data_IF_382432415080
#
_entry.id   IF_382432415080
#
_cell.length_a   1.000
_cell.length_b   1.000
_cell.length_c   1.000
_cell.angle_alpha   90.00
_cell.angle_beta   90.00
_cell.angle_gamma   90.00
#
_symmetry.space_group_name_H-M   'P 1'
#
loop_
_entity.id
_entity.type
_entity.pdbx_description
1 polymer ?
#
# COMPACT_ATOMS: atom_id res chain seq x y z
N UNK A 1 6.70 13.10 -30.54
CA UNK A 1 7.57 12.12 -29.21
C UNK A 1 6.62 11.77 -28.16
N UNK A 2 6.40 10.43 -28.85
CA UNK A 2 5.47 9.61 -27.59
C UNK A 2 5.92 9.42 -26.56
N UNK A 3 5.91 9.91 -25.20
CA UNK A 3 6.14 8.99 -23.68
C UNK A 3 5.19 8.02 -23.87
N UNK A 4 5.32 7.46 -22.96
CA UNK A 4 4.97 6.34 -22.15
C UNK A 4 4.69 4.68 -23.22
N UNK A 5 5.74 3.93 -22.66
CA UNK A 5 5.63 2.95 -21.65
C UNK A 5 6.22 3.01 -20.39
N UNK A 6 5.07 2.97 -19.44
CA UNK A 6 5.87 2.91 -18.35
C UNK A 6 6.38 1.27 -17.72
N UNK A 7 7.84 1.04 -18.15
CA UNK A 7 8.43 -0.07 -18.43
C UNK A 7 7.51 -1.15 -17.31
N UNK A 8 7.04 -2.12 -17.59
CA UNK A 8 6.72 -2.84 -16.57
C UNK A 8 7.07 -3.58 -15.57
N UNK A 9 7.49 -3.29 -14.26
CA UNK A 9 8.17 -3.68 -13.21
C UNK A 9 8.30 -4.91 -12.79
N UNK A 10 9.46 -6.09 -13.12
CA UNK A 10 9.94 -7.30 -13.00
C UNK A 10 10.96 -7.00 -11.95
N UNK A 11 10.98 -8.21 -11.19
CA UNK A 11 12.13 -8.49 -10.19
C UNK A 11 13.32 -7.96 -10.67
N UNK A 12 14.05 -7.28 -9.73
CA UNK A 12 15.29 -6.54 -9.96
C UNK A 12 16.44 -8.13 -9.31
N UNK A 13 17.62 -7.44 -9.44
CA UNK A 13 18.78 -8.33 -8.79
C UNK A 13 18.73 -8.46 -6.81
N UNK A 14 18.39 -7.18 -6.74
CA UNK A 14 18.62 -6.98 -5.06
C UNK A 14 17.02 -8.03 -4.72
N UNK A 15 15.75 -7.51 -5.24
CA UNK A 15 14.55 -8.54 -5.14
C UNK A 15 14.41 -9.90 -4.24
N UNK A 16 15.25 -11.07 -4.94
CA UNK A 16 15.32 -12.13 -4.33
C UNK A 16 16.02 -12.28 -2.58
N UNK A 17 17.00 -11.28 -2.74
CA UNK A 17 17.04 -11.18 -0.93
C UNK A 17 16.72 -10.54 -0.06
N UNK A 18 15.89 -9.34 -0.86
CA UNK A 18 14.49 -9.08 -0.05
C UNK A 18 13.45 -9.64 0.45
N UNK A 19 12.89 -10.71 -0.71
CA UNK A 19 12.10 -11.82 -0.40
C UNK A 19 12.26 -12.71 0.13
N UNK A 20 13.36 -13.15 0.53
CA UNK A 20 13.91 -14.21 1.41
C UNK A 20 14.33 -13.24 2.78
N UNK A 21 14.63 -12.15 3.11
CA UNK A 21 14.58 -11.42 4.39
C UNK A 21 13.26 -11.54 4.52
N UNK A 22 11.96 -10.81 4.05
CA UNK A 22 11.17 -10.73 3.91
C UNK A 22 10.28 -11.95 4.80
N UNK A 23 10.82 -13.15 4.48
CA UNK A 23 10.46 -14.34 4.88
C UNK A 23 11.09 -14.74 6.38
N UNK A 24 12.18 -14.45 6.62
CA UNK A 24 12.47 -14.51 7.74
C UNK A 24 11.83 -13.61 8.90
N UNK A 25 11.65 -12.81 8.40
CA UNK A 25 11.15 -11.77 9.54
C UNK A 25 9.08 -12.21 10.14
N UNK A 26 8.78 -12.57 8.82
CA UNK A 26 7.36 -13.05 8.97
C UNK A 26 7.48 -14.32 9.66
N UNK A 27 8.31 -15.36 9.50
CA UNK A 27 8.50 -16.28 9.68
C UNK A 27 8.89 -16.24 11.96
N UNK A 28 9.41 -15.92 11.97
CA UNK A 28 9.60 -15.30 13.11
C UNK A 28 8.52 -14.48 14.19
N UNK A 29 8.05 -14.17 13.32
CA UNK A 29 6.17 -13.30 13.92
C UNK A 29 5.38 -14.64 14.05
N UNK A 30 5.56 -15.72 13.01
CA UNK A 30 4.70 -16.67 13.02
C UNK A 30 4.59 -17.28 14.20
N UNK A 31 5.80 -17.73 14.69
CA UNK A 31 6.36 -19.12 15.25
C UNK A 31 7.30 -19.00 16.18
N UNK A 32 7.51 -19.26 17.53
CA UNK A 32 9.06 -19.22 18.35
C UNK A 32 9.57 -20.79 17.67
N UNK A 33 8.73 -21.66 17.53
CA UNK A 33 9.60 -23.04 17.19
C UNK A 33 10.58 -23.13 15.83
N UNK A 34 12.09 -23.55 16.79
CA UNK A 34 13.24 -23.11 15.84
C UNK A 34 12.81 -24.38 14.26
N UNK A 35 12.51 -25.59 14.66
CA UNK A 35 12.34 -26.11 13.49
C UNK A 35 11.72 -26.10 12.67
N UNK A 36 10.14 -25.63 12.78
CA UNK A 36 9.45 -25.13 12.13
C UNK A 36 9.94 -23.88 11.60
N UNK A 37 10.54 -23.14 11.83
CA UNK A 37 11.33 -21.62 11.43
C UNK A 37 12.46 -21.98 10.52
N UNK A 38 13.06 -22.90 10.58
CA UNK A 38 14.08 -23.28 9.73
C UNK A 38 13.55 -24.27 8.34
N UNK A 39 12.50 -25.11 8.88
CA UNK A 39 11.55 -25.74 7.59
C UNK A 39 10.94 -24.90 7.07
N UNK A 40 10.65 -24.21 7.40
CA UNK A 40 9.37 -22.83 6.34
C UNK A 40 10.29 -21.99 5.39
N UNK A 41 11.37 -21.42 6.51
CA UNK A 41 12.34 -20.89 5.20
C UNK A 41 13.00 -21.82 4.34
N UNK A 42 13.45 -23.18 4.79
CA UNK A 42 14.04 -23.96 3.45
C UNK A 42 12.55 -24.11 2.38
N UNK A 43 11.39 -24.05 2.85
CA UNK A 43 10.27 -24.08 1.95
C UNK A 43 9.96 -23.49 0.97
N UNK A 44 10.37 -22.14 1.24
CA UNK A 44 10.22 -20.70 1.29
C UNK A 44 11.59 -20.54 -0.10
N UNK A 45 12.45 -20.87 0.25
CA UNK A 45 13.73 -20.44 -0.68
C UNK A 45 12.93 -21.68 -1.84
N UNK A 46 12.87 -23.02 -1.65
CA UNK A 46 12.24 -23.68 -3.19
C UNK A 46 11.13 -23.19 -3.82
N UNK A 47 9.97 -22.27 -3.39
CA UNK A 47 8.98 -21.78 -3.81
C UNK A 47 9.35 -21.06 -4.86
N UNK A 48 10.64 -19.79 -4.18
CA UNK A 48 11.09 -18.70 -4.18
C UNK A 48 11.95 -19.30 -5.81
N UNK A 49 12.61 -20.34 -5.58
CA UNK A 49 13.16 -20.82 -6.99
C UNK A 49 12.20 -21.15 -8.15
N UNK A 50 11.60 -22.01 -7.57
CA UNK A 50 10.21 -22.55 -8.58
C UNK A 50 10.12 -21.25 -9.45
N UNK A 51 9.90 -20.34 -8.48
CA UNK A 51 9.07 -19.04 -9.52
C UNK A 51 9.64 -18.07 -9.70
N UNK A 52 10.68 -18.03 -9.46
CA UNK A 52 11.47 -16.89 -10.14
C UNK A 52 11.89 -16.95 -11.99
N UNK A 53 11.46 -15.81 -12.03
CA UNK A 53 11.75 -15.67 -13.42
C UNK A 53 12.05 -13.98 -14.07
N UNK A 54 12.97 -13.83 -15.07
CA UNK A 54 13.37 -12.15 -14.69
C UNK A 54 11.81 -11.45 -15.29
N UNK A 55 10.69 -11.93 -15.71
CA UNK A 55 9.38 -11.24 -16.00
C UNK A 55 8.67 -11.78 -14.61
N UNK A 56 8.73 -11.85 -13.28
CA UNK A 56 8.21 -12.38 -12.55
C UNK A 56 8.03 -10.61 -11.76
N UNK A 57 6.85 -9.97 -11.28
CA UNK A 57 6.46 -9.36 -10.45
C UNK A 57 6.97 -9.91 -9.07
N UNK A 58 7.31 -8.41 -8.14
CA UNK A 58 8.10 -8.85 -6.97
C UNK A 58 6.33 -9.17 -6.52
N UNK A 59 5.62 -8.16 -6.35
CA UNK A 59 4.42 -8.60 -5.40
C UNK A 59 3.76 -10.30 -5.64
N UNK A 60 3.82 -10.66 -6.87
CA UNK A 60 3.21 -12.10 -6.59
C UNK A 60 4.25 -12.97 -6.16
N UNK A 61 5.52 -12.84 -6.26
CA UNK A 61 6.54 -13.87 -5.59
C UNK A 61 6.26 -13.46 -3.69
N UNK A 62 6.34 -12.35 -3.48
CA UNK A 62 6.21 -11.96 -2.16
C UNK A 62 4.67 -12.29 -1.62
N UNK A 63 3.32 -12.77 -2.57
CA UNK A 63 2.51 -13.22 -2.35
C UNK A 63 2.73 -15.04 -2.49
N UNK A 64 3.33 -15.37 -2.90
CA UNK A 64 3.87 -17.08 -3.16
C UNK A 64 4.27 -17.24 -1.62
N UNK A 65 5.37 -16.68 -1.42
CA UNK A 65 5.75 -16.28 -0.13
C UNK A 65 5.42 -16.42 1.11
N UNK A 66 4.45 -15.49 1.16
CA UNK A 66 3.16 -15.14 2.57
C UNK A 66 1.99 -16.51 2.61
N UNK A 67 2.05 -16.72 1.49
CA UNK A 67 0.81 -17.96 1.22
C UNK A 67 1.80 -19.31 2.11
N UNK A 68 3.03 -19.43 1.69
CA UNK A 68 3.67 -20.39 2.05
C UNK A 68 4.09 -21.03 3.55
N UNK A 69 4.55 -19.52 4.36
CA UNK A 69 4.78 -19.27 5.47
C UNK A 69 3.10 -19.44 6.15
N UNK A 70 2.22 -19.39 5.57
CA UNK A 70 0.91 -19.40 6.62
C UNK A 70 0.51 -20.75 6.63
N UNK A 71 1.04 -21.93 5.42
CA UNK A 71 0.63 -23.32 5.30
C UNK A 71 2.15 -24.35 6.45
N UNK A 72 3.25 -23.27 6.03
CA UNK A 72 4.52 -24.09 7.15
C UNK A 72 4.36 -24.02 8.32
N UNK A 73 3.79 -22.89 9.08
CA UNK A 73 4.00 -22.57 10.48
C UNK A 73 1.90 -22.70 10.76
N UNK A 74 1.39 -22.89 10.12
CA UNK A 74 -0.06 -22.77 10.57
C UNK A 74 -0.72 -22.28 11.04
N UNK A 75 -0.08 -20.54 10.75
CA UNK A 75 -0.28 -19.31 11.42
C UNK A 75 -1.05 -18.31 10.39
N UNK A 76 -2.47 -18.69 9.90
CA UNK A 76 -3.07 -17.41 9.10
C UNK A 76 -2.66 -16.18 9.15
N UNK A 77 -2.59 -16.03 9.84
CA UNK A 77 -2.39 -14.20 9.85
C UNK A 77 -1.15 -13.76 11.03
N UNK A 78 0.58 -13.94 10.43
CA UNK A 78 1.69 -13.75 11.26
C UNK A 78 2.14 -12.75 11.46
N UNK A 79 1.31 -11.06 11.14
CA UNK A 79 0.96 -10.10 11.52
C UNK A 79 0.44 -9.41 12.02
N UNK A 80 -0.27 -10.33 12.43
CA UNK A 80 -1.63 -9.60 13.76
C UNK A 80 -1.29 -8.80 14.87
N UNK A 81 -0.52 -9.15 15.46
CA UNK A 81 0.01 -8.37 16.93
C UNK A 81 0.12 -7.04 16.38
N UNK A 82 1.59 -7.15 15.27
CA UNK A 82 1.84 -6.04 15.00
C UNK A 82 0.84 -4.82 13.89
N UNK A 83 0.09 -5.27 13.63
CA UNK A 83 -1.05 -4.70 12.67
C UNK A 83 -2.01 -3.98 14.14
N UNK A 84 -2.07 -4.76 14.83
CA UNK A 84 -2.86 -4.24 16.02
C UNK A 84 -2.54 -3.00 16.79
N UNK A 85 -1.08 -3.09 16.93
CA UNK A 85 -0.15 -2.12 17.43
C UNK A 85 -0.08 -0.78 16.25
N UNK A 86 0.16 -0.78 15.41
CA UNK A 86 0.22 -0.21 14.25
C UNK A 86 -1.19 0.71 13.89
N UNK A 87 -1.92 0.05 14.07
CA UNK A 87 -3.36 1.00 14.23
C UNK A 87 -3.62 1.88 14.93
N UNK A 88 -3.10 1.07 16.42
CA UNK A 88 -3.37 2.17 17.75
C UNK A 88 -2.29 3.07 17.61
N UNK A 89 -0.96 3.03 17.67
CA UNK A 89 0.04 3.99 17.09
C UNK A 89 -0.32 4.85 16.05
N UNK A 90 -1.21 4.92 15.54
CA UNK A 90 -1.26 5.94 14.12
C UNK A 90 -2.35 6.44 14.71
N UNK A 91 -3.91 5.83 15.75
CA UNK A 91 -4.80 6.71 16.38
C UNK A 91 -4.30 7.86 17.37
N UNK A 92 -3.20 7.28 17.83
CA UNK A 92 -2.44 8.40 18.69
C UNK A 92 -1.79 9.75 17.95
N UNK A 93 -1.43 9.70 16.80
CA UNK A 93 -0.87 10.37 16.30
C UNK A 93 -1.88 11.02 15.27
N UNK A 94 -3.12 10.71 14.80
CA UNK A 94 -4.14 11.00 13.95
C UNK A 94 -4.59 12.66 14.25
N UNK A 95 -4.40 13.02 15.30
CA UNK A 95 -5.01 14.33 15.77
C UNK A 95 -3.84 15.21 15.06
N UNK A 96 -2.55 15.13 15.13
CA UNK A 96 -1.43 16.11 14.68
C UNK A 96 -1.73 16.10 13.13
N UNK A 97 -2.00 14.93 12.59
CA UNK A 97 -1.95 15.06 10.96
C UNK A 97 -3.35 15.68 10.79
N UNK A 98 -4.69 15.61 11.31
CA UNK A 98 -5.87 16.09 11.21
C UNK A 98 -5.46 18.19 11.23
N UNK A 99 -4.58 18.07 12.60
CA UNK A 99 -3.73 19.67 12.49
C UNK A 99 -3.32 20.17 11.55
N UNK A 100 -2.14 19.75 11.01
CA UNK A 100 -1.64 19.28 9.72
C UNK A 100 -2.64 20.22 8.36
N UNK A 101 -3.83 19.39 7.83
CA UNK A 101 -4.59 19.36 7.33
C UNK A 101 -5.35 20.48 7.47
N UNK A 102 -5.53 21.20 8.46
CA UNK A 102 -6.81 22.01 8.92
C UNK A 102 -6.01 23.09 8.88
N UNK A 103 -4.41 23.22 9.00
CA UNK A 103 -3.77 24.42 8.29
C UNK A 103 -3.61 25.47 7.29
N UNK A 104 -4.65 24.28 6.51
CA UNK A 104 -4.42 24.89 4.83
C UNK A 104 -4.97 26.11 4.91
N UNK A 105 -4.84 27.33 3.73
CA UNK A 105 -5.85 28.06 3.62
C UNK A 105 -6.91 28.11 2.26
N UNK A 106 -6.77 26.90 1.95
CA UNK A 106 -7.59 26.62 0.82
C UNK A 106 -8.22 25.19 0.50
N UNK A 107 -9.23 24.75 0.02
CA UNK A 107 -9.79 23.13 -0.01
C UNK A 107 -8.46 22.59 -1.38
N UNK A 108 -8.02 23.01 -2.39
CA UNK A 108 -6.75 22.62 -3.04
C UNK A 108 -5.40 22.50 -1.87
N UNK A 109 -5.39 23.28 -0.93
CA UNK A 109 -4.12 23.08 -0.22
C UNK A 109 -4.48 22.08 0.82
N UNK A 110 -5.92 21.82 1.22
CA UNK A 110 -5.72 20.14 2.58
C UNK A 110 -5.84 19.43 1.33
N UNK A 111 -6.64 19.34 0.19
CA UNK A 111 -6.65 18.22 -0.40
C UNK A 111 -5.04 17.47 -1.03
N UNK A 112 -4.37 19.03 -1.17
CA UNK A 112 -2.65 18.21 -1.08
C UNK A 112 -2.37 17.76 0.43
N UNK A 113 -2.06 18.24 1.31
CA UNK A 113 -2.14 17.84 2.29
C UNK A 113 -2.56 16.34 2.96
N UNK A 114 -3.91 16.59 2.54
CA UNK A 114 -4.42 14.94 3.17
C UNK A 114 -3.38 13.60 1.73
N UNK A 115 -3.12 14.22 0.93
CA UNK A 115 -1.96 13.11 0.22
C UNK A 115 -0.89 13.12 0.47
N UNK A 116 -0.33 13.96 1.03
CA UNK A 116 0.92 13.56 1.85
C UNK A 116 0.75 12.84 2.91
N UNK A 117 -0.05 13.24 3.56
CA UNK A 117 -0.35 12.30 5.18
C UNK A 117 -0.69 11.08 4.54
N UNK A 118 -1.35 10.44 3.81
CA UNK A 118 -1.69 9.41 3.19
C UNK A 118 0.19 8.91 2.37
N UNK A 119 0.45 9.50 2.00
CA UNK A 119 1.93 9.05 1.49
C UNK A 119 2.42 8.72 3.06
N UNK A 120 2.72 9.18 3.54
CA UNK A 120 3.87 9.87 5.39
C UNK A 120 3.11 8.00 6.14
N UNK A 121 1.69 8.16 5.87
CA UNK A 121 1.25 6.89 6.19
C UNK A 121 1.45 5.37 5.52
N UNK A 122 1.84 5.57 4.72
CA UNK A 122 2.92 4.58 3.75
C UNK A 122 4.39 3.67 4.48
N UNK A 123 4.32 4.78 5.03
CA UNK A 123 5.99 4.72 5.55
C UNK A 123 6.27 3.55 6.67
N UNK A 124 4.80 2.87 7.23
CA UNK A 124 4.92 1.85 7.80
C UNK A 124 4.70 0.50 7.50
N UNK A 125 5.72 -0.16 7.24
CA UNK A 125 6.34 -1.22 6.66
C UNK A 125 7.58 -2.02 7.24
N UNK A 126 7.18 -3.04 7.52
CA UNK A 126 8.23 -3.95 8.13
C UNK A 126 8.81 -4.95 7.08
N UNK A 127 9.83 -5.71 7.61
CA UNK A 127 10.64 -6.88 7.23
C UNK A 127 11.42 -6.17 5.48
N UNK A 128 11.32 -4.90 5.35
CA UNK A 128 12.08 -4.32 3.76
C UNK A 128 13.42 -4.34 4.33
N UNK A 129 14.20 -5.08 3.39
CA UNK A 129 15.65 -4.92 3.59
C UNK A 129 16.15 -3.51 3.93
N UNK A 130 16.82 -3.04 4.46
CA UNK A 130 17.77 -1.37 4.85
C UNK A 130 17.36 -0.69 4.90
N UNK A 131 15.11 -1.04 4.73
CA UNK A 131 14.38 0.16 5.60
C UNK A 131 13.98 0.17 6.71
N UNK A 132 14.00 0.47 7.69
CA UNK A 132 13.71 1.27 9.18
C UNK A 132 12.21 2.49 9.35
N UNK A 133 11.79 2.05 10.05
CA UNK A 133 10.79 2.75 10.72
C UNK A 133 10.33 3.29 11.81
N UNK A 134 9.88 4.35 12.69
CA UNK A 134 9.89 4.75 14.24
C UNK A 134 8.33 5.38 14.17
N UNK A 135 7.61 5.09 15.12
CA UNK A 135 6.20 6.17 14.98
C UNK A 135 6.83 7.25 15.53
N UNK A 136 7.89 7.84 16.41
CA UNK A 136 8.66 8.46 16.83
C UNK A 136 8.87 9.89 15.62
N UNK A 137 9.10 9.17 14.57
CA UNK A 137 9.30 9.86 13.38
C UNK A 137 8.36 10.44 12.68
N UNK A 138 7.02 10.12 13.11
CA UNK A 138 6.15 10.57 12.12
C UNK A 138 5.75 11.67 12.25
N UNK A 139 5.87 12.89 13.41
CA UNK A 139 5.53 14.18 13.01
C UNK A 139 6.75 15.38 12.47
N UNK A 140 7.93 14.13 12.67
CA UNK A 140 9.22 15.02 11.65
C UNK A 140 8.57 14.81 10.24
N UNK A 141 8.05 13.57 9.70
CA UNK A 141 7.85 12.76 8.57
C UNK A 141 6.75 13.83 7.77
N UNK A 142 5.60 14.72 8.71
CA UNK A 142 4.38 14.87 8.25
C UNK A 142 5.35 16.83 8.29
N UNK A 143 6.11 17.26 8.74
CA UNK A 143 6.75 18.36 8.84
C UNK A 143 7.36 18.44 7.55
N UNK A 144 8.27 17.27 7.12
CA UNK A 144 9.27 17.18 6.03
C UNK A 144 8.23 17.04 4.44
N UNK A 145 6.85 16.38 4.20
CA UNK A 145 6.07 15.69 4.01
C UNK A 145 6.26 16.19 2.26
N UNK A 146 6.05 17.68 2.31
CA UNK A 146 6.55 18.38 1.07
C UNK A 146 7.84 18.28 0.54
N UNK A 147 8.46 18.64 2.02
CA UNK A 147 10.25 18.64 1.36
C UNK A 147 10.89 17.52 0.50
N UNK A 148 9.81 16.32 0.98
CA UNK A 148 10.38 14.72 0.75
C UNK A 148 9.64 14.31 -0.38
N UNK A 149 8.67 14.99 -1.20
CA UNK A 149 7.83 15.00 -2.29
C UNK A 149 8.50 15.05 -3.56
N UNK A 150 9.23 13.99 -4.23
CA UNK A 150 10.14 13.58 -6.10
C UNK A 150 9.15 13.65 -6.50
N UNK A 151 8.44 13.21 -6.66
CA UNK A 151 7.18 12.94 -7.76
C UNK A 151 6.01 13.77 -7.35
N UNK A 152 5.38 14.83 -8.11
CA UNK A 152 4.54 15.83 -8.06
C UNK A 152 3.36 15.79 -8.56
N UNK A 153 2.22 15.15 -8.72
CA UNK A 153 1.55 15.30 -9.40
C UNK A 153 0.20 15.32 -9.25
N UNK A 154 0.05 15.85 -7.65
CA UNK A 154 -1.42 15.94 -7.02
C UNK A 154 -2.04 16.90 -7.74
N UNK A 155 -1.80 17.57 -8.26
CA UNK A 155 -2.93 19.09 -9.42
C UNK A 155 -3.39 18.18 -10.22
N UNK A 156 -3.28 17.57 -10.68
CA UNK A 156 -2.83 16.74 -11.87
C UNK A 156 -4.13 15.43 -11.24
N UNK A 157 -4.06 14.86 -9.82
CA UNK A 157 -4.72 13.79 -9.43
C UNK A 157 -6.16 14.33 -8.92
N UNK A 158 -5.57 15.95 -8.32
CA UNK A 158 -7.17 16.49 -8.15
C UNK A 158 -7.85 17.17 -9.14
N UNK A 159 -7.14 17.24 -10.12
CA UNK A 159 -7.91 17.28 -11.16
C UNK A 159 -8.67 16.46 -11.86
N UNK A 160 -8.16 15.10 -11.82
CA UNK A 160 -8.90 13.80 -12.09
C UNK A 160 -9.99 13.61 -11.20
N UNK A 161 -10.12 13.72 -10.09
CA UNK A 161 -10.69 13.74 -8.98
C UNK A 161 -11.67 14.60 -9.26
N UNK A 162 -11.75 15.90 -9.66
CA UNK A 162 -12.82 17.11 -10.09
C UNK A 162 -13.49 16.33 -11.25
N UNK A 163 -13.40 15.77 -12.25
CA UNK A 163 -13.80 15.34 -13.42
C UNK A 163 -14.74 13.94 -13.67
N UNK A 164 -14.56 13.12 -12.29
CA UNK A 164 -15.44 11.94 -11.61
C UNK A 164 -16.44 11.75 -10.59
N UNK A 165 -17.38 11.29 -10.79
CA UNK A 165 -18.64 11.01 -9.64
C UNK A 165 -18.02 10.58 -8.27
N UNK A 166 -17.21 9.28 -8.74
CA UNK A 166 -16.72 7.90 -8.24
C UNK A 166 -14.83 7.94 -7.65
N UNK A 167 -14.98 7.35 -6.76
CA UNK A 167 -13.37 7.10 -6.57
C UNK A 167 -13.07 5.55 -5.64
N UNK A 168 -12.71 5.02 -6.30
CA UNK A 168 -11.79 3.70 -5.09
C UNK A 168 -10.51 3.96 -5.02
N UNK A 169 -10.61 3.91 -3.43
CA UNK A 169 -9.27 3.61 -2.72
C UNK A 169 -8.99 2.16 -2.38
N UNK A 170 -7.51 1.88 -3.17
CA UNK A 170 -7.29 0.84 -2.58
C UNK A 170 -5.98 0.48 -1.84
N UNK A 171 -6.34 0.22 0.22
CA UNK A 171 -5.60 0.31 1.20
C UNK A 171 -4.60 -0.10 0.79
N UNK A 172 -3.47 0.14 1.41
CA UNK A 172 -2.22 -0.96 1.27
C UNK A 172 -1.75 -1.20 2.87
N UNK A 173 -1.37 -0.72 3.59
CA UNK A 173 -1.08 -1.45 5.17
C UNK A 173 -2.13 -1.14 6.36
N UNK A 174 -2.50 -1.92 7.34
CA UNK A 174 -2.93 -1.61 8.35
C UNK A 174 -1.51 -0.52 8.99
N UNK A 175 -2.28 0.03 10.37
CA UNK A 175 -1.62 1.59 10.68
C UNK A 175 -2.03 2.95 9.48
N UNK A 176 -1.45 2.54 8.54
CA UNK A 176 -1.51 3.56 7.40
C UNK A 176 -3.18 3.71 6.68
N UNK A 177 -3.52 3.09 7.40
CA UNK A 177 -5.15 3.14 6.83
C UNK A 177 -6.26 4.14 8.06
N UNK A 178 -5.74 4.01 9.42
CA UNK A 178 -5.93 5.15 9.77
C UNK A 178 -5.50 6.63 9.22
N UNK A 179 -4.40 7.00 8.31
CA UNK A 179 -4.01 8.26 8.30
C UNK A 179 -4.74 8.26 6.46
N UNK A 180 -5.17 7.36 5.73
CA UNK A 180 -5.85 7.01 4.41
C UNK A 180 -7.72 7.76 4.66
N UNK A 181 -7.85 7.68 6.22
CA UNK A 181 -9.32 8.00 6.42
C UNK A 181 -9.40 9.88 6.03
N UNK A 182 -7.81 10.24 6.42
CA UNK A 182 -8.30 11.87 5.92
C UNK A 182 -8.47 12.54 4.30
N UNK A 183 -7.81 11.55 3.92
CA UNK A 183 -8.01 11.77 2.13
C UNK A 183 -9.07 11.29 1.77
N UNK A 184 -10.02 10.32 2.33
CA UNK A 184 -11.34 10.12 2.16
C UNK A 184 -12.03 11.35 2.34
N UNK A 185 -12.26 11.81 3.59
CA UNK A 185 -13.15 12.78 4.02
C UNK A 185 -12.73 13.89 3.41
N UNK A 186 -11.36 14.19 2.62
CA UNK A 186 -11.40 15.26 1.95
C UNK A 186 -11.88 15.08 0.05
N UNK A 187 -11.62 13.88 0.04
CA UNK A 187 -12.53 13.32 -1.62
C UNK A 187 -14.27 13.37 -1.55
N UNK A 188 -14.38 12.93 -0.43
CA UNK A 188 -15.95 13.40 0.25
C UNK A 188 -16.54 14.57 0.22
N UNK A 189 -15.78 15.60 0.79
CA UNK A 189 -15.65 17.27 1.07
C UNK A 189 -16.00 17.73 -0.61
N UNK A 190 -15.00 17.21 -1.61
CA UNK A 190 -15.51 17.48 -2.95
C UNK A 190 -16.26 16.95 -3.40
N UNK A 191 -17.39 16.09 -2.90
CA UNK A 191 -18.97 15.85 -3.19
C UNK A 191 -18.89 14.15 -3.78
N UNK A 192 -17.69 13.53 -4.00
CA UNK A 192 -17.25 12.50 -4.84
C UNK A 192 -18.20 11.52 -3.94
N UNK A 193 -18.47 9.93 -4.24
CA UNK A 193 -19.12 8.70 -3.77
C UNK A 193 -17.28 7.89 -3.93
N UNK A 194 -17.21 7.71 -2.15
CA UNK A 194 -15.97 7.04 -2.28
C UNK A 194 -15.73 5.82 -1.26
N UNK A 195 -15.63 4.69 -2.48
CA UNK A 195 -15.09 2.95 -2.28
C UNK A 195 -14.14 3.02 -1.51
N UNK A 196 -13.79 2.34 -0.29
CA UNK A 196 -12.29 1.80 0.13
C UNK A 196 -12.40 0.32 -0.09
N UNK A 197 -11.25 -0.30 -0.72
CA UNK A 197 -11.34 -1.73 -0.78
C UNK A 197 -9.77 -1.89 -0.07
N UNK A 198 -9.98 -2.98 0.98
CA UNK A 198 -9.04 -3.62 1.87
C UNK A 198 -8.98 -5.09 0.98
N UNK A 199 -8.25 -6.17 2.03
CA UNK A 199 -8.02 -7.35 1.97
C UNK A 199 -9.07 -8.09 2.38
N UNK A 200 -9.25 -9.44 1.75
CA UNK A 200 -10.49 -9.99 1.97
C UNK A 200 -9.81 -10.91 3.28
N UNK A 201 -8.37 -11.31 3.37
CA UNK A 201 -8.12 -12.26 4.26
C UNK A 201 -6.33 -11.70 4.64
N UNK A 202 -5.42 -11.97 5.62
CA UNK A 202 -4.48 -11.09 5.76
C UNK A 202 -3.36 -11.97 4.83
N UNK A 203 -2.48 -10.69 4.30
CA UNK A 203 -1.11 -11.24 3.68
C UNK A 203 -0.41 -10.06 4.41
N UNK A 204 0.62 -10.42 4.73
CA UNK A 204 1.79 -9.58 5.03
C UNK A 204 1.38 -8.50 6.12
N UNK A 205 0.83 -7.53 6.60
CA UNK A 205 0.56 -6.36 7.06
C UNK A 205 -0.39 -5.81 6.67
N UNK A 206 -1.17 -6.04 5.24
CA UNK A 206 -2.11 -5.28 4.23
C UNK A 206 -3.81 -5.64 5.65
N UNK A 207 -3.75 -4.44 5.11
CA UNK A 207 -5.27 -3.78 5.92
C UNK A 207 -6.21 -5.14 5.11
N UNK A 208 -7.20 -5.01 6.03
CA UNK A 208 -8.51 -6.26 6.44
C UNK A 208 -10.08 -5.17 6.69
N UNK A 209 -10.64 -6.00 6.49
CA UNK A 209 -11.95 -4.96 7.19
C UNK A 209 -12.02 -4.70 8.90
N UNK A 210 -11.45 -5.47 9.59
CA UNK A 210 -10.84 -5.62 11.02
C UNK A 210 -10.09 -4.34 11.31
N UNK A 211 -8.75 -3.88 10.36
CA UNK A 211 -8.36 -3.09 10.17
C UNK A 211 -9.13 -1.40 9.96
N UNK A 212 -10.12 -1.58 8.68
CA UNK A 212 -10.65 -0.61 8.78
C UNK A 212 -11.70 -0.50 9.79
N UNK A 213 -12.27 -1.36 10.57
CA UNK A 213 -13.29 -0.93 11.76
C UNK A 213 -12.27 -0.55 12.52
N UNK A 214 -11.05 -0.70 13.06
CA UNK A 214 -10.36 0.17 14.05
C UNK A 214 -9.78 1.34 13.98
N UNK A 215 -9.60 1.67 12.55
CA UNK A 215 -9.81 3.25 11.66
C UNK A 215 -10.93 3.85 11.95
N UNK A 216 -11.96 3.43 12.17
CA UNK A 216 -13.58 4.00 11.69
C UNK A 216 -13.35 4.65 10.33
N UNK A 217 -12.66 4.18 9.45
CA UNK A 217 -13.28 4.00 7.86
C UNK A 217 -14.68 4.06 7.15
N UNK A 218 -15.63 3.54 8.32
CA UNK A 218 -16.86 3.49 8.02
C UNK A 218 -17.73 4.62 8.32
N UNK A 219 -17.03 5.60 9.11
CA UNK A 219 -17.62 6.94 9.28
C UNK A 219 -17.31 7.97 7.73
N UNK A 220 -16.08 6.93 7.03
CA UNK A 220 -15.81 8.13 6.32
C UNK A 220 -16.17 8.41 4.91
N UNK A 221 -16.32 6.62 4.67
CA UNK A 221 -16.43 6.13 3.17
C UNK A 221 -18.01 6.19 2.54
N UNK A 222 -18.26 6.00 1.87
CA UNK A 222 -19.76 5.83 1.49
C UNK A 222 -19.82 4.25 1.53
N UNK A 223 -18.25 3.98 1.07
CA UNK A 223 -18.51 1.62 1.49
C UNK A 223 -17.25 1.26 1.47
N UNK A 224 -17.25 0.45 2.15
CA UNK A 224 -15.95 -0.33 2.12
C UNK A 224 -16.54 -1.98 1.64
N UNK A 225 -15.36 -2.41 1.41
CA UNK A 225 -15.39 -3.82 0.35
C UNK A 225 -14.59 -4.62 0.11
N UNK A 226 -14.33 -5.96 0.31
CA UNK A 226 -13.18 -6.51 0.01
C UNK A 226 -12.63 -6.51 -1.50
N UNK A 227 -11.17 -6.65 -1.73
CA UNK A 227 -10.70 -7.68 -2.97
C UNK A 227 -10.91 -8.58 -3.40
N UNK A 228 -11.38 -9.20 -2.42
CA UNK A 228 -11.87 -10.99 -2.67
C UNK A 228 -10.37 -11.83 -2.36
N UNK A 229 -9.46 -10.96 -2.13
CA UNK A 229 -7.71 -11.84 -2.40
C UNK A 229 -6.65 -11.58 -1.26
N UNK A 230 -6.11 -12.93 -1.39
CA UNK A 230 -5.22 -12.38 -0.36
C UNK A 230 -3.37 -12.16 -0.89
N UNK A 231 -3.87 -11.37 -1.86
CA UNK A 231 -2.77 -11.27 -2.77
C UNK A 231 -2.28 -9.90 -2.28
N UNK A 232 -0.63 -9.76 -2.41
CA UNK A 232 -0.29 -8.21 -2.44
C UNK A 232 -0.14 -7.79 -3.75
N UNK A 233 -0.75 -6.08 -3.01
CA UNK A 233 -0.77 -5.51 -4.45
C UNK A 233 -2.45 -5.55 -5.14
N UNK A 234 -2.46 -5.55 -6.26
CA UNK A 234 -3.81 -5.96 -7.44
C UNK A 234 -3.46 -7.43 -7.94
N UNK A 235 -3.69 -8.58 -7.93
CA UNK A 235 -4.19 -9.62 -8.59
C UNK A 235 -5.53 -9.72 -9.50
N UNK A 236 -6.10 -9.34 -10.62
CA UNK A 236 -7.55 -9.14 -10.91
C UNK A 236 -7.35 -10.62 -10.87
N UNK A 237 -7.12 -11.63 -11.43
CA UNK A 237 -7.27 -13.11 -11.33
C UNK A 237 -8.07 -13.94 -9.82
N UNK A 238 -7.16 -13.21 -8.88
CA UNK A 238 -7.73 -13.44 -8.05
C UNK A 238 -8.75 -12.59 -7.07
N UNK A 239 -9.58 -12.03 -7.86
CA UNK A 239 -10.34 -10.38 -7.04
C UNK A 239 -11.68 -11.20 -7.37
N UNK A 240 -12.50 -10.85 -6.37
CA UNK A 240 -14.24 -10.97 -6.33
C UNK A 240 -15.13 -10.36 -7.50
N UNK A 241 -16.17 -10.99 -7.96
CA UNK A 241 -17.06 -10.56 -8.80
C UNK A 241 -17.53 -9.28 -8.17
N UNK A 242 -17.76 -8.78 -7.13
CA UNK A 242 -18.15 -7.16 -6.53
C UNK A 242 -17.16 -6.00 -6.48
N UNK A 243 -16.14 -6.26 -5.99
CA UNK A 243 -14.75 -5.71 -6.39
C UNK A 243 -13.79 -5.27 -7.85
N UNK A 244 -14.58 -6.20 -9.03
CA UNK A 244 -14.62 -6.44 -10.58
C UNK A 244 -15.17 -5.16 -10.98
N UNK A 245 -16.60 -5.85 -10.34
CA UNK A 245 -17.36 -4.54 -10.96
C UNK A 245 -17.25 -3.18 -10.66
N UNK A 246 -16.88 -2.27 -9.47
CA UNK A 246 -16.76 -1.64 -8.67
C UNK A 246 -15.34 -1.23 -9.67
N UNK A 247 -14.58 -1.63 -9.51
CA UNK A 247 -12.89 -1.54 -10.26
C UNK A 247 -13.24 -1.35 -11.03
N UNK A 248 -14.03 -1.96 -12.70
CA UNK A 248 -14.46 -1.27 -13.67
C UNK A 248 -14.95 0.14 -14.01
N UNK A 249 -15.57 0.24 -13.03
CA UNK A 249 -16.73 1.42 -12.97
C UNK A 249 -16.07 2.93 -12.22
N UNK A 250 -14.80 2.62 -11.32
CA UNK A 250 -13.97 3.67 -10.92
C UNK A 250 -13.64 4.67 -11.58
N UNK A 251 -14.24 6.30 -11.51
CA UNK A 251 -13.36 6.81 -12.27
C UNK A 251 -12.07 7.75 -12.13
N UNK A 252 -11.86 7.50 -10.88
CA UNK A 252 -10.58 7.42 -10.49
C UNK A 252 -10.20 6.36 -9.94
N UNK A 253 -9.32 5.61 -9.67
CA UNK A 253 -8.80 4.70 -8.73
C UNK A 253 -7.05 5.25 -8.31
N UNK A 254 -7.18 5.27 -6.89
CA UNK A 254 -6.22 5.56 -5.89
C UNK A 254 -5.73 4.45 -5.39
N UNK A 255 -4.45 4.52 -5.85
CA UNK A 255 -4.02 2.62 -4.75
C UNK A 255 -2.85 3.10 -4.25
N UNK A 256 -2.64 2.85 -3.21
CA UNK A 256 -1.55 3.33 -2.13
C UNK A 256 -0.49 2.23 -2.31
N UNK A 257 0.69 2.33 -2.01
CA UNK A 257 2.21 1.94 -1.74
C UNK A 257 2.39 0.91 -2.81
N UNK A 258 4.03 0.28 -2.58
CA UNK A 258 5.19 -0.11 -3.87
C UNK A 258 4.47 -1.37 -4.38
N UNK A 259 2.95 -2.50 -3.86
CA UNK A 259 2.58 -3.66 -4.15
C UNK A 259 1.68 -3.53 -5.54
N UNK A 260 0.59 -2.31 -4.76
CA UNK A 260 0.03 -1.78 -6.10
C UNK A 260 0.59 -1.16 -6.92
N UNK A 261 1.90 -0.20 -7.12
CA UNK A 261 2.47 0.15 -8.03
C UNK A 261 3.28 -1.04 -9.07
N UNK A 262 3.68 -2.05 -8.59
CA UNK A 262 4.22 -2.49 -9.15
C UNK A 262 3.21 -3.68 -9.91
N UNK A 263 1.96 -4.41 -9.65
CA UNK A 263 0.90 -5.05 -10.15
C UNK A 263 0.33 -4.18 -11.15
N UNK A 264 -0.04 -3.22 -10.87
CA UNK A 264 -1.10 -2.25 -12.00
C UNK A 264 0.15 -1.85 -12.87
N UNK A 265 1.45 -1.86 -13.36
CA UNK A 265 2.18 -2.07 -14.45
C UNK A 265 1.84 -3.44 -15.35
N UNK A 266 1.59 -4.15 -14.72
CA UNK A 266 1.29 -5.59 -15.48
C UNK A 266 -0.10 -5.11 -16.55
N UNK A 267 -0.76 -4.07 -16.32
CA UNK A 267 -2.21 -3.94 -16.66
C UNK A 267 -2.17 -2.58 -18.13
N UNK A 268 -3.16 -2.48 -18.94
CA UNK A 268 -3.49 -1.54 -19.74
C UNK A 268 -4.70 -1.27 -18.91
N UNK A 269 -4.40 0.03 -18.22
CA UNK A 269 -5.03 0.93 -17.45
C UNK A 269 -6.35 1.59 -18.40
N UNK A 270 -7.31 1.74 -17.84
CA UNK A 270 -8.52 1.76 -18.77
C UNK A 270 -9.16 3.10 -17.97
N UNK A 271 -9.10 3.29 -17.14
CA UNK A 271 -9.33 4.84 -15.86
C UNK A 271 -7.85 5.54 -15.56
N UNK A 272 -8.05 6.69 -15.32
CA UNK A 272 -7.02 6.68 -14.33
C UNK A 272 -6.40 6.25 -12.86
N UNK A 273 -4.84 5.95 -12.82
CA UNK A 273 -4.60 5.70 -11.23
C UNK A 273 -3.44 6.16 -10.62
N UNK A 274 -4.00 6.99 -9.84
CA UNK A 274 -3.13 7.55 -8.81
C UNK A 274 -2.13 6.52 -8.09
N UNK A 275 -0.96 7.17 -7.67
CA UNK A 275 -0.29 6.11 -6.84
C UNK A 275 0.60 7.24 -5.76
N UNK A 276 0.12 7.07 -4.38
CA UNK A 276 0.81 7.52 -3.38
C UNK A 276 1.09 6.49 -2.60
N UNK A 277 2.60 6.67 -2.75
CA UNK A 277 3.83 6.06 -1.99
C UNK A 277 4.83 6.66 -1.72
N UNK A 278 5.58 6.10 -0.57
CA UNK A 278 7.06 6.50 -0.30
C UNK A 278 8.06 5.04 -1.20
N UNK A 279 8.82 5.41 -1.62
CA UNK A 279 9.79 4.68 -2.62
C UNK A 279 11.12 4.05 -1.22
N UNK A 280 10.51 2.78 -1.39
CA UNK A 280 11.36 2.06 0.49
C UNK A 280 12.23 1.71 -0.40
N UNK A 281 12.48 1.08 -1.29
CA UNK A 281 13.40 -0.02 -2.27
C UNK A 281 14.47 0.58 -3.33
N UNK A 282 15.56 0.14 -3.63
CA UNK A 282 16.15 0.99 -4.89
C UNK A 282 15.39 0.49 -6.47
N UNK A 283 14.85 -1.19 -6.39
CA UNK A 283 14.51 -0.89 -7.70
C UNK A 283 12.84 -0.53 -8.05
N UNK A 284 12.23 -0.12 -6.97
CA UNK A 284 11.57 0.99 -6.91
C UNK A 284 11.71 2.68 -7.10
N UNK A 285 13.09 3.10 -6.75
CA UNK A 285 13.32 4.23 -6.37
C UNK A 285 13.87 4.29 -8.07
N UNK A 286 15.06 2.98 -8.28
CA UNK A 286 15.11 3.83 -9.65
C UNK A 286 14.20 3.28 -10.73
N UNK A 287 13.29 3.08 -10.84
CA UNK A 287 11.89 2.83 -11.76
C UNK A 287 11.17 4.05 -11.87
N UNK A 288 10.99 4.79 -10.70
CA UNK A 288 10.52 5.81 -10.87
C UNK A 288 11.51 6.98 -11.11
N UNK A 289 12.62 7.47 -11.16
CA UNK A 289 13.92 8.03 -11.35
C UNK A 289 14.02 8.85 -9.73
N UNK A 290 13.84 8.64 -8.90
CA UNK A 290 13.95 8.97 -7.81
C UNK A 290 14.64 8.46 -6.51
N UNK A 291 15.35 9.22 -5.85
CA UNK A 291 15.77 8.53 -4.30
C UNK A 291 14.86 7.92 -3.54
N UNK A 292 15.66 7.00 -3.02
CA UNK A 292 15.14 5.98 -1.88
C UNK A 292 14.56 7.10 -0.69
N UNK A 293 13.14 6.94 -0.50
CA UNK A 293 12.52 7.04 0.87
C UNK A 293 11.69 8.96 0.23
N UNK A 294 11.84 8.66 -1.10
CA UNK A 294 11.41 9.98 -1.95
C UNK A 294 9.57 9.59 -1.43
N UNK A 295 9.24 11.01 -1.39
CA UNK A 295 7.33 10.81 -1.38
C UNK A 295 7.31 11.21 -2.64
N UNK A 296 5.76 10.05 -3.35
CA UNK A 296 5.45 9.98 -4.79
C UNK A 296 3.87 10.23 -4.76
N UNK A 297 3.35 10.86 -5.61
CA UNK A 297 2.38 11.39 -5.90
C UNK A 297 2.30 11.24 -7.70
N UNK A 298 1.61 10.22 -8.26
CA UNK A 298 1.74 9.95 -9.88
C UNK A 298 0.42 9.48 -10.55
N UNK A 299 0.14 9.78 -11.24
CA UNK A 299 -1.29 10.21 -12.05
C UNK A 299 -0.19 8.49 -13.31
N UNK A 300 -1.04 7.62 -13.30
CA UNK A 300 -0.64 6.42 -14.59
C UNK A 300 -1.98 6.66 -15.04
#
# INVERSE_FOLDING_TARGET
MHPEICDVLKVKFECPCCLLNRAYVETEMATENSEIRLQTLIEVMRVLADNFTIKTTPAYMGTLRDRQIKISTKNPDPFKKVKIASNREALEILPKAIDYVAQSGSASERFRRACLISIIGNAFEFGIKDYRFSFDELPKLIEKAEDDLQVDQILEIESAARHTDNVLLLTDNAGEIVFDKILVEELKRMGLYVTVAVKDSPVSNDATLEDASIAHMDQSADKIITTGSDSLGLMISDCNKEFLEIYSKAGLVIAKGMAHYETLTEYSLKQPHEKLLKAKCRPIANDLNVKISGNIAKLL
#
